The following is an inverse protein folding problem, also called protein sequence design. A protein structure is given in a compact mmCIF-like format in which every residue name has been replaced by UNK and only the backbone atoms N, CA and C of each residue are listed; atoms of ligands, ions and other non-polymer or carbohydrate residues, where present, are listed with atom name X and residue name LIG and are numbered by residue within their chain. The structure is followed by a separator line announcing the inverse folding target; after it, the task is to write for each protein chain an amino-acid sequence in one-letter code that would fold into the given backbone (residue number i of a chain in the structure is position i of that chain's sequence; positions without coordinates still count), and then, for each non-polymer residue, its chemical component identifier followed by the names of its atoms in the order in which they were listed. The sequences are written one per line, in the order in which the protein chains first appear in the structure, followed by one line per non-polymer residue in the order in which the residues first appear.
data_IF_291985779501
#
_entry.id   IF_291985779501
#
_cell.length_a   1.000
_cell.length_b   1.000
_cell.length_c   1.000
_cell.angle_alpha   90.00
_cell.angle_beta   90.00
_cell.angle_gamma   90.00
#
_symmetry.space_group_name_H-M   'P 1'
#
loop_
_entity.id
_entity.type
_entity.pdbx_description
1 polymer ?
#
# COMPACT_ATOMS: atom_id res chain seq x y z
N UNK A 1 -7.03 5.89 -8.90
CA UNK A 1 -7.54 7.19 -8.39
C UNK A 1 -6.94 8.52 -9.15
N UNK A 2 -7.22 9.49 -9.70
CA UNK A 2 -6.76 10.40 -10.63
C UNK A 2 -5.81 11.27 -9.65
N UNK A 3 -4.66 11.86 -9.39
CA UNK A 3 -4.33 12.73 -9.11
C UNK A 3 -4.48 13.99 -8.86
N UNK A 4 -4.10 14.77 -8.38
CA UNK A 4 -4.65 16.56 -7.65
C UNK A 4 -3.71 17.36 -7.76
N UNK A 5 -3.70 18.62 -7.93
CA UNK A 5 -3.09 19.27 -7.25
C UNK A 5 -3.46 19.40 -5.95
N UNK A 6 -2.20 19.68 -4.82
CA UNK A 6 -2.69 19.24 -3.23
C UNK A 6 -2.62 20.91 -2.85
N UNK A 7 -3.78 21.28 -1.69
CA UNK A 7 -3.95 22.59 -1.90
C UNK A 7 -3.07 23.13 -0.55
N UNK A 8 -1.92 22.32 -0.51
CA UNK A 8 -1.04 22.87 0.86
C UNK A 8 -0.13 22.31 -0.03
N UNK A 9 1.27 22.62 0.45
CA UNK A 9 2.75 21.69 0.62
C UNK A 9 2.89 20.75 1.01
N UNK A 10 2.51 19.32 -0.06
CA UNK A 10 2.63 18.08 0.74
C UNK A 10 4.01 17.54 0.38
N UNK A 11 4.92 18.42 0.32
CA UNK A 11 6.62 17.85 -0.10
C UNK A 11 6.40 16.64 -1.43
N UNK A 12 5.75 17.12 -2.72
CA UNK A 12 5.50 16.28 -3.87
C UNK A 12 5.44 14.96 -3.36
N UNK A 13 4.21 14.78 -2.80
CA UNK A 13 4.12 13.25 -2.35
C UNK A 13 2.88 12.99 -3.57
N UNK A 14 2.26 11.89 -3.90
CA UNK A 14 1.06 11.89 -4.39
C UNK A 14 0.01 12.46 -3.45
N UNK A 15 -1.23 12.99 -4.12
CA UNK A 15 -2.27 13.85 -3.73
C UNK A 15 -3.45 13.21 -4.34
N UNK A 16 -4.62 12.78 -3.61
CA UNK A 16 -5.73 12.82 -4.56
C UNK A 16 -6.59 13.64 -3.49
N UNK A 17 -7.58 14.22 -4.42
CA UNK A 17 -8.46 15.32 -4.27
C UNK A 17 -9.81 14.49 -2.73
N UNK A 18 -9.88 13.17 -2.91
CA UNK A 18 -10.95 12.98 -2.28
C UNK A 18 -12.56 13.07 -2.94
N UNK A 19 -12.47 13.68 -4.24
CA UNK A 19 -13.69 13.90 -4.95
C UNK A 19 -14.35 12.10 -5.64
N UNK A 20 -15.73 12.87 -5.19
CA UNK A 20 -16.53 11.31 -6.76
C UNK A 20 -15.73 11.41 -8.00
N UNK A 21 -15.50 12.79 -8.44
CA UNK A 21 -15.22 13.09 -10.08
C UNK A 21 -13.86 12.22 -10.52
N UNK A 22 -13.02 12.41 -9.67
CA UNK A 22 -11.56 11.38 -9.58
C UNK A 22 -11.45 10.27 -9.13
N UNK A 23 -12.55 9.54 -8.92
CA UNK A 23 -12.74 8.20 -8.78
C UNK A 23 -12.33 7.77 -10.14
N UNK A 24 -11.42 6.50 -10.46
CA UNK A 24 -10.80 6.28 -12.03
C UNK A 24 -11.67 4.68 -11.65
N UNK A 25 -12.62 4.38 -12.11
CA UNK A 25 -13.12 2.59 -12.44
C UNK A 25 -12.11 1.83 -12.66
N UNK A 26 -12.39 0.65 -12.31
CA UNK A 26 -11.16 -0.08 -12.72
C UNK A 26 -11.72 -1.56 -13.07
N UNK A 27 -10.98 -2.28 -14.18
CA UNK A 27 -11.70 -3.79 -14.71
C UNK A 27 -11.03 -4.71 -14.16
N UNK A 28 -11.80 -5.89 -13.45
CA UNK A 28 -11.65 -7.14 -13.09
C UNK A 28 -10.06 -7.57 -13.91
N UNK A 29 -9.36 -8.26 -12.92
CA UNK A 29 -8.02 -8.76 -14.08
C UNK A 29 -6.90 -8.07 -14.64
N UNK A 30 -7.22 -6.74 -14.63
CA UNK A 30 -5.78 -5.66 -15.03
C UNK A 30 -5.62 -5.19 -14.07
N UNK A 31 -3.82 -5.19 -13.91
CA UNK A 31 -3.31 -4.87 -13.08
C UNK A 31 -3.27 -2.43 -13.92
N UNK A 32 -3.37 -2.35 -12.56
CA UNK A 32 -3.10 -0.50 -12.13
C UNK A 32 -1.94 -0.02 -11.68
N UNK A 33 -1.03 1.05 -11.55
CA UNK A 33 -0.20 1.24 -10.51
C UNK A 33 -1.05 2.25 -9.71
N UNK A 34 -0.62 1.54 -8.47
CA UNK A 34 -1.10 2.98 -7.30
C UNK A 34 -0.03 3.55 -6.75
N UNK A 35 0.24 4.28 -6.31
CA UNK A 35 1.18 5.15 -5.30
C UNK A 35 -0.14 5.72 -4.22
N UNK A 36 1.02 5.41 -2.96
CA UNK A 36 0.11 5.35 -1.96
C UNK A 36 1.42 5.91 -0.60
N UNK A 37 1.14 7.46 -0.37
CA UNK A 37 1.89 8.19 0.74
C UNK A 37 1.66 7.18 2.09
N UNK A 38 2.34 6.89 2.21
CA UNK A 38 2.40 6.00 3.95
C UNK A 38 2.45 7.35 4.80
N UNK A 39 2.07 7.34 6.18
CA UNK A 39 1.94 8.70 7.25
C UNK A 39 3.63 8.48 7.74
N UNK A 40 4.04 9.64 7.56
CA UNK A 40 5.64 9.91 8.17
C UNK A 40 5.56 9.21 9.53
N UNK A 41 7.30 8.56 9.36
CA UNK A 41 7.53 7.75 10.49
C UNK A 41 8.92 8.01 10.49
N UNK A 42 9.85 7.93 11.86
CA UNK A 42 10.33 7.86 12.57
C UNK A 42 10.73 7.09 13.59
N UNK A 43 11.87 5.63 12.67
CA UNK A 43 12.34 4.39 13.50
C UNK A 43 13.64 4.17 13.32
N UNK A 44 14.00 3.51 14.15
CA UNK A 44 15.39 3.08 14.40
C UNK A 44 15.45 1.34 13.88
N UNK A 45 16.08 0.66 13.30
CA UNK A 45 16.09 -0.49 12.54
C UNK A 45 16.88 -0.81 13.69
N UNK A 46 17.03 -1.98 14.49
CA UNK A 46 17.71 -2.71 14.50
C UNK A 46 18.65 -3.80 13.96
N UNK A 47 19.76 -4.55 13.98
CA UNK A 47 19.94 -5.99 13.45
C UNK A 47 18.61 -7.22 14.13
N UNK A 48 18.00 -7.52 13.68
CA UNK A 48 17.48 -8.64 13.43
C UNK A 48 16.01 -8.70 13.19
N UNK A 49 15.58 -7.05 13.25
CA UNK A 49 13.97 -6.37 12.61
C UNK A 49 13.86 -7.13 11.68
N UNK A 50 12.55 -6.69 11.21
CA UNK A 50 11.83 -7.26 10.20
C UNK A 50 10.72 -5.54 9.56
N UNK A 51 11.09 -5.93 8.52
CA UNK A 51 9.92 -4.79 8.08
C UNK A 51 8.81 -5.49 7.50
N UNK A 52 7.93 -5.47 7.60
CA UNK A 52 6.40 -5.82 7.47
C UNK A 52 5.26 -5.00 6.74
N UNK A 53 5.21 -5.17 5.14
CA UNK A 53 4.35 -4.96 4.95
C UNK A 53 2.73 -5.59 5.25
N UNK A 54 2.01 -4.91 5.39
CA UNK A 54 0.55 -6.10 5.35
C UNK A 54 -0.76 -4.80 4.28
N UNK A 55 -1.54 -5.63 3.25
CA UNK A 55 -2.02 -5.19 2.49
C UNK A 55 -3.42 -5.93 2.47
N UNK A 56 -4.41 -5.45 2.89
CA UNK A 56 -6.07 -5.65 3.58
C UNK A 56 -7.04 -4.68 2.56
N UNK A 57 -8.19 -5.54 2.11
CA UNK A 57 -9.12 -5.22 1.28
C UNK A 57 -10.19 -4.21 2.49
N UNK A 58 -10.33 -4.32 3.33
CA UNK A 58 -11.01 -3.40 4.55
C UNK A 58 -10.41 -3.51 5.94
N UNK A 59 -10.55 -3.13 6.83
CA UNK A 59 -10.25 -3.04 7.90
C UNK A 59 -11.67 -2.90 8.73
N UNK A 60 -11.52 -3.69 10.29
CA UNK A 60 -12.63 -4.24 10.67
C UNK A 60 -13.34 -3.35 11.38
N UNK A 61 -12.33 -2.15 11.67
CA UNK A 61 -12.66 -1.33 12.60
C UNK A 61 -13.33 -0.11 11.80
N UNK A 62 -14.01 -0.39 10.48
CA UNK A 62 -14.60 0.62 9.41
C UNK A 62 -15.83 0.70 10.06
N UNK A 63 -16.34 1.95 10.31
CA UNK A 63 -17.26 2.24 10.88
C UNK A 63 -18.62 1.92 9.80
N UNK A 64 -18.67 2.33 8.39
CA UNK A 64 -19.73 1.55 7.74
C UNK A 64 -19.17 0.51 6.89
N UNK A 65 -18.33 -0.46 7.81
CA UNK A 65 -18.30 -2.41 7.29
C UNK A 65 -19.56 -2.87 6.66
N UNK A 66 -20.94 -2.61 7.82
CA UNK A 66 -22.09 -3.55 7.32
C UNK A 66 -22.73 -2.47 5.78
N UNK A 67 -22.42 -1.74 5.44
CA UNK A 67 -22.63 -0.86 4.47
C UNK A 67 -22.27 -0.92 2.94
N UNK A 68 -20.90 -1.71 3.18
CA UNK A 68 -19.94 -1.57 1.75
C UNK A 68 -19.54 -3.22 2.08
N UNK A 69 -20.28 -4.16 2.65
CA UNK A 69 -19.92 -5.43 2.61
C UNK A 69 -20.32 -6.38 1.57
N UNK A 70 -19.59 -7.10 0.89
CA UNK A 70 -19.62 -7.98 -0.34
C UNK A 70 -19.33 -9.02 -0.19
N UNK A 71 -20.68 -10.00 -0.38
CA UNK A 71 -20.68 -11.11 -0.59
C UNK A 71 -20.76 -12.11 -1.80
N UNK A 72 -19.67 -12.44 -2.49
CA UNK A 72 -18.43 -12.74 -2.11
C UNK A 72 -17.44 -11.62 -1.96
N UNK A 73 -16.34 -11.76 -0.97
CA UNK A 73 -15.37 -10.61 -1.25
C UNK A 73 -14.77 -10.57 -2.51
N UNK A 74 -14.35 -9.40 -2.74
CA UNK A 74 -13.65 -9.13 -3.75
C UNK A 74 -11.96 -9.52 -3.70
N UNK A 75 -11.36 -10.33 -4.42
CA UNK A 75 -10.00 -10.86 -4.30
C UNK A 75 -9.11 -9.70 -5.19
N UNK A 76 -8.28 -9.26 -4.28
CA UNK A 76 -6.96 -8.34 -4.49
C UNK A 76 -5.64 -9.00 -4.40
N UNK A 77 -5.43 -8.31 -5.81
CA UNK A 77 -3.82 -9.28 -6.63
C UNK A 77 -3.21 -7.86 -6.71
N UNK A 78 -1.71 -8.48 -6.22
CA UNK A 78 -0.48 -7.27 -6.45
C UNK A 78 0.35 -8.50 -7.36
N UNK A 79 0.80 -7.80 -8.15
CA UNK A 79 1.80 -8.09 -8.90
C UNK A 79 2.97 -6.92 -8.82
N UNK A 80 3.74 -8.37 -7.97
CA UNK A 80 5.73 -8.53 -8.31
C UNK A 80 6.46 -8.36 -8.49
N UNK A 81 7.79 -7.43 -8.38
CA UNK A 81 8.44 -7.25 -9.21
C UNK A 81 7.88 -6.16 -10.33
N UNK A 82 8.57 -5.84 -11.78
CA UNK A 82 8.36 -4.61 -12.70
C UNK A 82 8.28 -3.39 -12.05
N UNK A 83 9.06 -2.64 -10.63
CA UNK A 83 8.35 -1.51 -9.96
C UNK A 83 8.12 -1.67 -9.18
N UNK A 84 7.13 -2.78 -8.78
CA UNK A 84 6.02 -2.54 -7.24
C UNK A 84 7.67 -2.40 -6.18
N UNK A 85 7.35 -1.57 -5.37
CA UNK A 85 8.03 -1.12 -4.39
C UNK A 85 7.59 -0.67 -3.18
N UNK A 86 8.25 -1.01 -1.88
CA UNK A 86 7.81 -0.01 -0.42
C UNK A 86 9.29 1.41 -0.27
N UNK A 87 8.88 2.75 -0.99
CA UNK A 87 9.92 3.31 -0.57
C UNK A 87 10.49 4.18 0.92
N UNK A 88 10.96 3.70 1.09
CA UNK A 88 11.87 3.64 2.71
C UNK A 88 13.03 5.27 2.96
N UNK A 89 12.52 6.42 3.28
CA UNK A 89 13.46 7.20 2.81
C UNK A 89 14.49 7.16 4.51
N UNK A 90 15.94 6.11 4.43
CA UNK A 90 16.48 6.20 5.66
C UNK A 90 17.45 6.86 4.91
N UNK A 91 18.18 7.48 6.11
CA UNK A 91 19.33 8.06 6.32
C UNK A 91 20.74 7.59 5.77
N UNK A 92 20.46 6.18 5.84
CA UNK A 92 21.56 5.02 5.83
C UNK A 92 21.07 4.15 4.55
N UNK A 93 21.88 3.48 3.89
CA UNK A 93 21.50 1.95 3.04
C UNK A 93 20.88 1.18 4.04
N UNK A 94 19.74 0.66 3.64
CA UNK A 94 18.91 -0.29 4.35
C UNK A 94 20.03 -1.69 4.07
N UNK A 95 20.68 -2.31 4.14
CA UNK A 95 21.06 -3.37 4.37
C UNK A 95 20.05 -4.65 4.75
N UNK A 96 19.52 -5.61 4.05
CA UNK A 96 18.71 -6.42 4.55
C UNK A 96 19.28 -7.91 4.21
N UNK A 97 19.63 -8.96 5.56
CA UNK A 97 20.16 -10.03 5.40
C UNK A 97 19.27 -10.74 4.09
N UNK A 98 20.24 -11.72 3.43
CA UNK A 98 19.93 -12.49 2.86
C UNK A 98 18.87 -13.46 3.41
N UNK A 99 17.22 -13.52 2.29
CA UNK A 99 16.17 -14.15 2.45
C UNK A 99 16.08 -15.19 3.20
N UNK A 100 15.94 -15.94 4.02
CA UNK A 100 16.28 -17.06 4.23
C UNK A 100 14.73 -17.79 3.66
N UNK A 101 14.89 -18.60 2.99
CA UNK A 101 13.74 -19.74 2.60
C UNK A 101 13.14 -20.25 3.39
N UNK A 102 11.57 -19.39 3.88
CA UNK A 102 10.63 -19.86 4.76
C UNK A 102 10.13 -20.86 3.61
N UNK A 103 10.22 -22.44 3.43
CA UNK A 103 9.16 -23.48 2.96
C UNK A 103 8.03 -23.57 3.79
N UNK A 104 7.27 -22.84 4.25
CA UNK A 104 6.03 -23.30 4.83
C UNK A 104 4.84 -23.19 3.61
N UNK A 105 3.85 -24.00 3.76
CA UNK A 105 2.80 -23.97 2.75
C UNK A 105 1.86 -23.06 3.26
N UNK A 106 1.14 -22.04 2.48
CA UNK A 106 -0.28 -21.23 2.72
C UNK A 106 -1.07 -22.09 3.08
N UNK A 107 -1.88 -23.19 3.94
CA UNK A 107 -3.08 -23.30 4.43
C UNK A 107 -4.49 -22.56 4.23
#
# INVERSE_FOLDING_TARGET
RKLSPAPYDNLGLPWHSSRAADALPVTPGTSYPLQIALSPTAKRFRAGYRIRLSIRGADPRQRNIAEIRRDPPERLSVTLGKGTRVEIPAETPIRFAAQRSSKAPIE
#
